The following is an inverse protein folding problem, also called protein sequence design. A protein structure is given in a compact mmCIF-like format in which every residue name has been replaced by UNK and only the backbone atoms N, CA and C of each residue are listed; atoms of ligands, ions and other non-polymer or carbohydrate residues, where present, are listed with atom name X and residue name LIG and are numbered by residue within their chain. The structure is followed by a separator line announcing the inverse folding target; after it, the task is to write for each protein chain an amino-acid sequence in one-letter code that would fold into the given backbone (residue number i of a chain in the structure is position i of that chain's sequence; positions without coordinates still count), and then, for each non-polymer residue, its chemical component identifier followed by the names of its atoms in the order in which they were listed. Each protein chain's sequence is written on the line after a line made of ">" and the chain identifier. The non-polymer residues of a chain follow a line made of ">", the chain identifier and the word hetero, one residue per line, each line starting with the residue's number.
data_IF_512117957254
#
_entry.id   IF_512117957254
#
_cell.length_a   1.000
_cell.length_b   1.000
_cell.length_c   1.000
_cell.angle_alpha   90.00
_cell.angle_beta   90.00
_cell.angle_gamma   90.00
#
_symmetry.space_group_name_H-M   'P 1'
#
loop_
_entity.id
_entity.type
_entity.pdbx_description
1 polymer ?
#
# COMPACT_ATOMS: atom_id res chain seq x y z
N UNK A 1 -24.42 -39.73 8.94
CA UNK A 1 -24.34 -38.52 7.98
C UNK A 1 -24.02 -37.35 8.36
N UNK A 2 -22.19 -36.81 7.95
CA UNK A 2 -21.59 -35.79 8.37
C UNK A 2 -22.13 -34.60 7.79
N UNK A 3 -22.43 -33.55 8.66
CA UNK A 3 -22.73 -32.80 8.75
C UNK A 3 -20.85 -31.56 8.59
N UNK A 4 -20.29 -32.72 9.00
CA UNK A 4 -18.60 -31.75 8.63
C UNK A 4 -18.42 -31.63 7.39
N UNK A 5 -18.78 -32.33 6.08
CA UNK A 5 -18.20 -32.49 5.17
C UNK A 5 -18.92 -30.94 4.13
N UNK A 6 -19.28 -29.80 4.76
CA UNK A 6 -20.65 -28.93 4.13
C UNK A 6 -19.70 -27.49 4.49
N UNK A 7 -18.47 -27.98 5.49
CA UNK A 7 -17.65 -26.38 5.81
C UNK A 7 -16.43 -26.47 5.39
N UNK A 8 -16.00 -27.56 4.40
CA UNK A 8 -14.59 -27.75 3.64
C UNK A 8 -14.94 -27.34 2.16
N UNK A 9 -16.51 -27.12 1.24
CA UNK A 9 -16.47 -27.02 -0.12
C UNK A 9 -16.69 -25.38 -0.17
N UNK A 10 -16.54 -23.88 0.63
CA UNK A 10 -16.49 -22.92 0.64
C UNK A 10 -15.66 -21.94 0.61
N UNK A 11 -13.99 -22.98 0.72
CA UNK A 11 -12.82 -21.85 0.54
C UNK A 11 -12.37 -21.90 -1.04
N UNK A 12 -12.81 -22.77 -1.67
CA UNK A 12 -12.52 -22.36 -2.97
C UNK A 12 -12.21 -20.90 -3.87
N UNK A 13 -10.87 -20.47 -3.37
CA UNK A 13 -10.05 -19.29 -4.09
C UNK A 13 -10.47 -17.72 -3.93
N UNK A 14 -10.33 -17.45 -2.56
CA UNK A 14 -9.27 -16.08 -1.86
C UNK A 14 -8.13 -16.53 -1.31
N UNK A 15 -6.99 -16.46 -2.15
CA UNK A 15 -6.07 -16.04 -2.21
C UNK A 15 -5.53 -14.68 -0.99
N UNK A 16 -5.58 -15.19 0.58
CA UNK A 16 -5.24 -13.87 1.41
C UNK A 16 -3.75 -13.54 0.56
N UNK A 17 -3.84 -12.12 0.45
CA UNK A 17 -2.39 -11.82 0.21
C UNK A 17 -1.25 -12.13 1.43
N UNK A 18 -0.73 -12.73 1.22
CA UNK A 18 0.67 -12.76 1.99
C UNK A 18 1.89 -11.95 1.99
N UNK A 19 1.78 -11.30 0.60
CA UNK A 19 3.22 -9.79 0.89
C UNK A 19 2.62 -8.92 0.71
N UNK A 20 3.32 -8.18 1.27
CA UNK A 20 3.19 -6.61 0.54
C UNK A 20 4.14 -6.19 -0.38
N UNK A 21 3.69 -5.48 -1.34
CA UNK A 21 3.89 -4.75 -3.08
C UNK A 21 5.64 -4.33 -2.49
N UNK A 22 6.22 -4.01 -3.10
CA UNK A 22 7.49 -3.19 -2.81
C UNK A 22 7.09 -1.81 -2.50
N UNK A 23 6.20 -1.14 -3.96
CA UNK A 23 6.16 0.09 -4.35
C UNK A 23 4.75 0.15 -2.81
N UNK A 24 4.69 -0.71 -2.11
CA UNK A 24 3.27 0.05 -0.96
C UNK A 24 4.27 0.12 0.18
N UNK A 25 5.43 -0.71 0.32
CA UNK A 25 6.60 -0.50 1.45
C UNK A 25 7.35 1.00 1.02
N UNK A 26 7.55 1.75 0.05
CA UNK A 26 7.96 3.29 0.06
C UNK A 26 7.40 3.94 1.38
N UNK A 27 5.72 4.06 1.20
CA UNK A 27 5.07 4.66 2.53
C UNK A 27 5.46 4.85 3.94
N UNK A 28 5.66 5.47 4.89
CA UNK A 28 5.83 5.02 6.39
C UNK A 28 5.01 4.17 6.16
N UNK A 29 4.83 2.98 7.65
CA UNK A 29 3.57 2.61 8.13
C UNK A 29 3.23 3.69 9.66
N UNK A 30 2.13 3.51 9.74
CA UNK A 30 1.62 4.81 10.78
C UNK A 30 2.44 4.68 12.12
N UNK A 31 1.94 5.54 12.84
CA UNK A 31 2.46 5.47 14.47
C UNK A 31 1.84 4.66 15.18
N UNK A 32 2.46 4.20 16.17
CA UNK A 32 1.36 3.45 17.35
C UNK A 32 0.17 4.24 17.76
N UNK A 33 -0.13 4.98 18.06
CA UNK A 33 -0.99 6.27 18.09
C UNK A 33 -2.18 5.80 17.52
N UNK A 34 -1.56 6.31 15.47
CA UNK A 34 -2.40 6.55 14.72
C UNK A 34 -2.89 5.22 14.44
N UNK A 35 -2.11 4.34 14.54
CA UNK A 35 -2.58 2.54 14.26
C UNK A 35 -3.40 1.98 15.34
N UNK A 36 -3.20 2.55 16.54
CA UNK A 36 -4.67 2.51 17.61
C UNK A 36 -5.50 2.77 17.69
N UNK A 37 -5.50 4.45 16.95
CA UNK A 37 -6.83 5.30 16.67
C UNK A 37 -7.80 3.90 15.17
N UNK A 38 -7.02 3.37 14.05
CA UNK A 38 -7.35 3.03 13.38
C UNK A 38 -7.67 1.87 13.81
N UNK A 39 -7.40 1.14 14.51
CA UNK A 39 -8.24 -0.26 15.34
C UNK A 39 -9.24 -0.12 15.84
N UNK A 40 -9.27 1.07 16.36
CA UNK A 40 -10.77 1.30 17.42
C UNK A 40 -11.45 1.72 16.24
N UNK A 41 -11.43 2.86 15.88
CA UNK A 41 -12.47 2.82 14.48
C UNK A 41 -13.04 1.95 12.77
N UNK A 42 -11.80 0.81 12.70
CA UNK A 42 -12.49 -0.31 12.45
C UNK A 42 -13.03 -1.39 13.18
N UNK A 43 -12.75 -1.42 14.54
CA UNK A 43 -13.66 -2.15 15.69
C UNK A 43 -15.44 -1.98 15.51
N UNK A 44 -15.18 -0.35 15.66
CA UNK A 44 -16.98 0.47 15.98
C UNK A 44 -17.11 0.64 14.65
N UNK A 45 -16.71 0.90 13.56
CA UNK A 45 -17.59 1.40 12.24
C UNK A 45 -16.78 0.23 11.27
N UNK A 46 -16.35 -1.08 11.25
CA UNK A 46 -16.01 -1.81 10.38
C UNK A 46 -14.72 -0.93 9.30
N UNK A 47 -14.41 -1.97 8.51
CA UNK A 47 -13.64 -1.55 7.41
C UNK A 47 -14.20 -0.70 6.16
N UNK A 48 -14.11 0.34 6.04
CA UNK A 48 -14.58 1.31 4.79
C UNK A 48 -13.88 1.20 3.96
N UNK A 49 -12.80 1.43 4.18
CA UNK A 49 -11.98 1.34 2.70
C UNK A 49 -11.09 0.03 2.43
N UNK A 50 -11.64 -0.45 1.21
CA UNK A 50 -10.70 -1.86 0.65
C UNK A 50 -9.36 -1.89 1.35
N UNK A 51 -8.81 -3.21 1.28
CA UNK A 51 -7.15 -3.57 0.74
C UNK A 51 -7.08 -3.58 -0.52
N UNK A 52 -6.36 -2.45 -1.26
CA UNK A 52 -5.85 -2.77 -2.83
C UNK A 52 -4.93 -4.54 -2.95
N UNK A 53 -5.02 -4.65 -3.77
CA UNK A 53 -4.25 -5.83 -4.00
C UNK A 53 -4.19 -5.83 -5.29
N UNK A 54 -2.60 -5.95 -6.02
CA UNK A 54 -2.06 -6.21 -7.37
C UNK A 54 -1.61 -7.83 -7.64
N UNK A 55 -1.46 -8.72 -8.05
CA UNK A 55 -1.04 -10.12 -8.02
C UNK A 55 -0.46 -10.81 -6.84
N UNK A 56 -1.91 -10.53 -6.28
CA UNK A 56 -1.42 -11.39 -4.94
C UNK A 56 -0.86 -10.92 -3.78
N UNK A 57 -0.68 -9.22 -3.92
CA UNK A 57 0.54 -8.93 -3.08
C UNK A 57 -0.29 -7.71 -2.93
N UNK A 58 -0.40 -7.09 -1.38
CA UNK A 58 -1.14 -5.91 -0.99
C UNK A 58 -0.16 -4.35 -1.97
N UNK A 59 -0.95 -3.69 -2.27
CA UNK A 59 -0.83 -2.61 -3.15
C UNK A 59 -0.71 -1.26 -2.01
N UNK A 60 -1.97 -1.01 -1.37
CA UNK A 60 -2.47 -0.06 -0.62
C UNK A 60 -3.38 -0.64 0.43
N UNK A 61 -3.27 0.31 2.03
CA UNK A 61 -4.30 -0.69 3.01
C UNK A 61 -3.45 -1.74 4.06
N UNK A 62 -1.86 -1.30 3.98
CA UNK A 62 -1.06 -1.91 5.13
C UNK A 62 -1.48 -2.17 6.22
N UNK A 63 -1.43 -0.59 6.84
CA UNK A 63 -2.15 -0.73 8.07
C UNK A 63 -3.56 -0.95 8.34
N UNK A 64 -4.45 -1.10 7.43
CA UNK A 64 -5.68 -1.74 7.47
C UNK A 64 -6.03 -3.36 7.66
N UNK A 65 -5.09 -3.48 6.73
CA UNK A 65 -4.71 -5.45 7.02
C UNK A 65 -4.62 -5.43 8.11
N UNK A 66 -3.10 -5.33 8.94
CA UNK A 66 -3.04 -5.72 9.79
C UNK A 66 -4.14 -5.41 11.14
N UNK A 67 -4.68 -3.92 10.98
CA UNK A 67 -5.87 -3.74 11.75
C UNK A 67 -6.99 -4.72 11.83
N UNK A 68 -7.10 -5.24 10.67
CA UNK A 68 -8.05 -6.30 10.74
C UNK A 68 -7.65 -7.63 11.47
N UNK A 69 -6.40 -7.88 11.34
CA UNK A 69 -5.33 -8.84 11.48
C UNK A 69 -5.50 -9.05 13.05
N UNK A 70 -5.36 -7.90 14.30
CA UNK A 70 -5.43 -7.55 15.30
C UNK A 70 -6.67 -7.86 16.06
N UNK A 71 -7.71 -7.16 15.06
CA UNK A 71 -9.18 -7.63 15.62
C UNK A 71 -9.62 -9.01 15.68
N UNK A 72 -8.96 -9.70 14.66
CA UNK A 72 -9.73 -11.13 13.96
C UNK A 72 -10.98 -11.07 13.06
N UNK A 73 -10.72 -9.99 12.45
CA UNK A 73 -12.02 -9.55 11.39
C UNK A 73 -11.79 -10.23 9.86
N UNK A 74 -12.43 -10.84 8.98
CA UNK A 74 -12.46 -10.63 7.89
C UNK A 74 -11.72 -9.20 6.98
N UNK A 75 -10.65 -8.65 6.30
CA UNK A 75 -11.01 -8.14 5.83
C UNK A 75 -11.29 -8.37 3.88
N UNK A 76 -11.81 -6.47 3.92
CA UNK A 76 -12.41 -6.67 2.69
C UNK A 76 -11.33 -6.41 1.36
N UNK A 77 -10.79 -7.33 0.31
CA UNK A 77 -10.05 -6.48 -0.95
C UNK A 77 -10.68 -6.60 -2.06
N UNK A 78 -9.99 -5.47 -2.53
CA UNK A 78 -10.49 -5.00 -3.66
C UNK A 78 -8.93 -4.93 -4.33
N UNK A 79 -8.87 -6.22 -5.72
CA UNK A 79 -7.81 -6.02 -6.94
C UNK A 79 -7.94 -4.90 -7.85
N UNK A 80 -6.64 -4.30 -7.79
CA UNK A 80 -6.96 -3.10 -9.09
C UNK A 80 -6.93 -3.55 -10.43
N UNK A 81 -7.76 -2.86 -11.14
CA UNK A 81 -8.12 -2.90 -12.31
C UNK A 81 -7.32 -3.05 -13.06
N UNK A 82 -5.87 -2.14 -13.37
CA UNK A 82 -4.72 -2.77 -14.40
C UNK A 82 -4.73 -1.30 -15.11
N UNK A 83 -5.88 -0.08 -14.64
CA UNK A 83 -5.93 0.66 -15.67
C UNK A 83 -5.14 2.05 -14.88
N UNK A 84 -3.87 2.49 -15.97
CA UNK A 84 -2.92 3.40 -15.85
C UNK A 84 -1.75 2.76 -15.23
N UNK A 85 -0.63 3.51 -14.69
CA UNK A 85 0.01 3.46 -14.13
C UNK A 85 0.00 2.56 -12.64
N UNK A 86 0.72 1.83 -12.27
CA UNK A 86 0.31 1.33 -10.88
C UNK A 86 1.45 2.36 -9.92
N UNK A 87 2.39 2.91 -10.03
CA UNK A 87 3.10 3.88 -9.18
C UNK A 87 2.24 5.01 -8.99
N UNK A 88 1.15 5.13 -9.57
CA UNK A 88 0.34 6.52 -10.55
C UNK A 88 -0.64 6.33 -8.94
N UNK A 89 -1.48 4.79 -9.31
CA UNK A 89 -1.94 4.65 -8.25
C UNK A 89 -1.57 4.20 -7.18
N UNK A 90 -0.85 3.78 -6.70
CA UNK A 90 -0.30 3.94 -4.88
C UNK A 90 -0.26 5.21 -4.75
N UNK A 91 0.45 5.90 -5.56
CA UNK A 91 0.53 7.62 -4.62
C UNK A 91 -0.42 8.27 -4.47
N UNK A 92 -1.12 7.81 -5.53
CA UNK A 92 -2.69 8.52 -5.49
C UNK A 92 -3.52 8.44 -3.93
N UNK A 93 -3.62 6.81 -3.71
CA UNK A 93 -3.91 6.29 -2.49
C UNK A 93 -3.14 6.66 -1.66
N UNK A 94 -1.98 7.55 -1.66
CA UNK A 94 -1.49 7.36 -0.42
C UNK A 94 -1.20 9.00 -0.23
N UNK A 95 -0.94 10.03 -1.01
CA UNK A 95 -0.50 11.24 -1.07
C UNK A 95 -1.32 11.72 -0.40
N UNK A 96 -3.11 11.71 -0.29
CA UNK A 96 -3.61 12.16 0.45
C UNK A 96 -3.97 11.84 2.16
N UNK A 97 -2.79 10.80 2.79
CA UNK A 97 -2.90 10.64 3.73
C UNK A 97 -2.09 11.92 4.24
N UNK A 98 -2.99 12.71 5.18
CA UNK A 98 -2.98 13.58 6.34
C UNK A 98 -1.96 14.02 6.96
N UNK A 99 -1.55 12.61 7.39
CA UNK A 99 0.02 12.87 8.46
C UNK A 99 1.50 12.83 7.63
N UNK A 100 1.33 12.82 6.01
CA UNK A 100 2.60 12.56 5.76
C UNK A 100 3.58 13.99 5.68
N UNK A 101 4.63 14.24 6.79
CA UNK A 101 5.10 15.61 6.30
C UNK A 101 6.01 15.81 5.22
N UNK A 102 6.17 17.07 4.86
CA UNK A 102 6.97 17.24 3.56
C UNK A 102 8.24 16.54 3.35
N UNK A 103 8.72 15.87 4.51
CA UNK A 103 10.45 15.42 4.81
C UNK A 103 10.38 14.09 4.36
N UNK A 104 9.08 13.25 5.09
CA UNK A 104 8.61 12.01 4.38
C UNK A 104 7.85 11.85 2.90
N UNK A 105 7.30 12.79 2.75
CA UNK A 105 6.93 12.56 1.04
C UNK A 105 8.31 12.88 0.44
N UNK A 106 9.68 13.73 0.35
CA UNK A 106 10.47 13.94 -0.34
C UNK A 106 11.59 12.77 0.08
N UNK A 107 11.59 12.08 0.93
CA UNK A 107 12.09 10.75 0.90
C UNK A 107 11.03 9.46 0.00
N UNK A 108 9.73 9.59 0.16
CA UNK A 108 9.01 8.63 -0.81
C UNK A 108 9.28 8.96 -2.15
N UNK A 109 9.58 10.03 -2.43
CA UNK A 109 9.96 10.49 -3.50
C UNK A 109 10.98 10.14 -4.23
N UNK A 110 12.27 10.11 -3.23
CA UNK A 110 13.82 9.65 -3.58
C UNK A 110 13.66 7.93 -3.92
N UNK A 111 13.01 7.19 -2.86
CA UNK A 111 12.87 5.85 -3.00
C UNK A 111 11.95 5.71 -4.32
N UNK A 112 10.86 6.02 -4.55
CA UNK A 112 10.18 6.16 -6.25
C UNK A 112 11.73 6.17 -7.47
N UNK A 113 12.03 6.96 -7.28
CA UNK A 113 13.15 7.17 -8.17
C UNK A 113 14.38 6.37 -7.96
N UNK A 114 14.31 5.84 -6.92
CA UNK A 114 15.74 4.95 -7.00
C UNK A 114 15.50 3.68 -7.22
N UNK A 115 14.13 3.30 -7.30
CA UNK A 115 13.49 1.49 -7.34
C UNK A 115 14.21 1.83 -8.89
N UNK A 116 14.71 2.79 -10.05
CA UNK A 116 15.02 2.41 -10.80
C UNK A 116 17.27 1.62 -11.00
N UNK A 117 17.10 2.47 -10.10
CA UNK A 117 19.30 2.13 -9.52
C UNK A 117 19.28 0.74 -9.45
N UNK A 118 18.30 -0.23 -8.74
CA UNK A 118 18.78 -1.57 -8.17
C UNK A 118 18.20 -2.34 -8.87
N UNK A 119 18.93 -3.44 -9.57
CA UNK A 119 18.60 -4.53 -11.04
C UNK A 119 17.29 -4.64 -11.33
N UNK A 120 17.57 -5.03 -12.21
CA UNK A 120 16.69 -6.27 -13.29
C UNK A 120 15.74 -6.78 -12.99
N UNK A 121 15.07 -6.40 -14.28
CA UNK A 121 14.12 -7.47 -14.93
C UNK A 121 12.29 -8.00 -14.85
N UNK A 122 11.45 -6.31 -14.88
CA UNK A 122 10.29 -7.43 -15.53
C UNK A 122 9.24 -5.96 -16.10
N UNK A 123 9.51 -4.74 -15.85
CA UNK A 123 8.31 -3.37 -16.06
C UNK A 123 9.01 -2.40 -16.35
N UNK A 124 9.38 -2.30 -17.72
CA UNK A 124 9.41 -0.99 -18.38
C UNK A 124 8.87 0.20 -17.99
N UNK A 125 7.02 -0.06 -16.88
CA UNK A 125 6.42 1.24 -16.82
C UNK A 125 7.20 1.50 -15.44
N UNK A 126 8.24 1.15 -14.74
CA UNK A 126 8.27 1.85 -13.57
C UNK A 126 9.12 2.97 -13.56
N UNK A 127 10.37 3.66 -14.58
CA UNK A 127 10.92 4.63 -14.70
C UNK A 127 10.53 5.81 -14.19
N UNK A 128 10.55 6.47 -13.10
CA UNK A 128 9.91 7.75 -12.39
C UNK A 128 11.47 8.13 -12.11
N UNK A 129 12.03 9.70 -13.19
CA UNK A 129 12.81 10.10 -12.65
C UNK A 129 12.28 11.43 -11.35
N UNK A 130 13.95 11.73 -10.89
CA UNK A 130 13.53 12.55 -9.33
C UNK A 130 12.92 13.68 -9.53
N UNK A 131 12.46 14.33 -11.59
CA UNK A 131 11.39 15.34 -11.28
C UNK A 131 10.30 15.07 -11.16
N UNK A 132 9.92 13.80 -12.04
CA UNK A 132 8.87 13.19 -11.81
C UNK A 132 8.00 12.84 -10.84
N UNK A 133 9.25 12.22 -9.81
CA UNK A 133 8.42 11.78 -8.47
C UNK A 133 8.30 12.59 -7.64
N UNK A 134 9.25 14.16 -7.48
CA UNK A 134 8.86 15.22 -7.01
C UNK A 134 7.23 15.58 -7.34
N UNK A 135 7.24 15.80 -8.83
CA UNK A 135 5.47 16.42 -9.07
C UNK A 135 4.89 15.33 -8.73
N UNK A 136 4.55 14.18 -8.42
CA UNK A 136 4.01 13.04 -8.13
C UNK A 136 3.40 13.25 -6.88
N UNK A 137 4.10 13.80 -5.84
CA UNK A 137 4.28 13.90 -4.39
C UNK A 137 4.03 14.81 -4.31
N UNK A 138 3.99 16.45 -4.80
CA UNK A 138 3.45 17.46 -4.56
C UNK A 138 4.86 18.19 -3.90
N UNK A 139 6.40 18.00 -3.77
CA UNK A 139 7.37 18.30 -3.09
C UNK A 139 8.34 18.94 -4.21
N UNK A 140 9.08 19.72 -3.51
CA UNK A 140 10.06 20.26 -4.13
C UNK A 140 11.74 19.28 -4.35
N UNK A 141 11.88 19.60 -6.03
CA UNK A 141 13.24 18.83 -6.58
C UNK A 141 14.09 18.69 -5.36
N UNK A 142 14.88 20.13 -5.03
CA UNK A 142 15.83 19.96 -4.16
C UNK A 142 15.77 19.17 -2.97
N UNK A 143 14.24 19.19 -2.15
CA UNK A 143 13.57 18.30 -1.20
C UNK A 143 14.42 17.08 -1.33
N UNK A 144 14.10 16.39 -2.54
CA UNK A 144 13.81 15.24 -2.91
C UNK A 144 15.86 14.95 -3.07
N UNK A 145 16.43 15.70 -3.73
CA UNK A 145 17.59 15.28 -3.71
C UNK A 145 18.27 15.32 -2.57
N UNK A 146 17.97 16.11 -1.42
CA UNK A 146 18.75 15.95 -0.14
C UNK A 146 18.44 15.02 0.71
N UNK A 147 17.22 14.43 0.20
CA UNK A 147 16.53 13.03 0.96
C UNK A 147 17.35 11.60 0.26
N UNK A 148 18.38 11.99 -0.66
CA UNK A 148 18.65 10.94 -1.54
C UNK A 148 20.23 10.90 -0.95
N UNK A 149 20.68 11.64 -0.01
CA UNK A 149 22.10 12.06 0.58
C UNK A 149 21.68 11.27 1.96
#
# INVERSE_FOLDING_TARGET
>A
MDMLAALSSSLKGQMMPTEFHELSNIFPMMSEVEFDSLVADIKEHGLREAIWTHDGKIIDGRNRFKACQKLGVKPAFRKWDGKGSLISFVVSHNLHRRNLSTSQLAMVAANIANIESSKHASSIELAVSQPQAAKMLNVSLPSVKRATT
#
